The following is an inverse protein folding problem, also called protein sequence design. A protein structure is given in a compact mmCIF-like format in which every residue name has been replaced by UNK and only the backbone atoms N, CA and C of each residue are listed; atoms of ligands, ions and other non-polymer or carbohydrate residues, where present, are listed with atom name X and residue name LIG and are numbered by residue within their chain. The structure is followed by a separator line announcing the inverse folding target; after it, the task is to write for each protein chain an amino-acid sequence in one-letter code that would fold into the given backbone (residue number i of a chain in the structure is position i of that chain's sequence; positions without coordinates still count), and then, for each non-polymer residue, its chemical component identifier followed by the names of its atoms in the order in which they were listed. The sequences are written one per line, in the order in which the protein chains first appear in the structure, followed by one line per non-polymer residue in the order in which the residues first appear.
data_IF_607326661601
#
_entry.id   IF_607326661601
#
_cell.length_a   1.000
_cell.length_b   1.000
_cell.length_c   1.000
_cell.angle_alpha   90.00
_cell.angle_beta   90.00
_cell.angle_gamma   90.00
#
_symmetry.space_group_name_H-M   'P 1'
#
loop_
_entity.id
_entity.type
_entity.pdbx_description
1 polymer ?
#
# COMPACT_ATOMS: atom_id res chain seq x y z
N UNK A 1 71.45 64.83 -5.16
CA UNK A 1 69.80 65.08 -5.39
C UNK A 1 69.69 63.34 -5.72
N UNK A 2 69.25 62.80 -4.72
CA UNK A 2 68.87 61.43 -4.84
C UNK A 2 67.24 61.20 -4.69
N UNK A 3 66.01 61.21 -5.21
CA UNK A 3 65.03 61.06 -5.09
C UNK A 3 64.71 59.18 -4.39
N UNK A 4 64.65 59.18 -3.42
CA UNK A 4 63.64 57.85 -2.66
C UNK A 4 62.59 57.74 -3.24
N UNK A 5 62.25 56.63 -3.85
CA UNK A 5 60.40 56.07 -3.96
C UNK A 5 59.94 55.17 -3.39
N UNK A 6 59.27 55.72 -2.39
CA UNK A 6 58.70 54.75 -1.28
C UNK A 6 57.94 53.56 -1.78
N UNK A 7 58.16 52.44 -2.20
CA UNK A 7 57.44 51.44 -2.49
C UNK A 7 56.41 51.18 -1.16
N UNK A 8 54.80 51.60 -1.40
CA UNK A 8 53.82 51.30 -0.59
C UNK A 8 53.56 49.47 -0.72
N UNK A 9 53.87 48.91 0.13
CA UNK A 9 53.14 47.33 0.17
C UNK A 9 52.33 46.82 0.75
N UNK A 10 50.74 46.46 -0.31
CA UNK A 10 49.91 46.49 -0.27
C UNK A 10 49.69 45.35 0.43
N UNK A 11 49.51 45.08 1.70
CA UNK A 11 49.08 43.68 1.97
C UNK A 11 47.89 43.40 2.03
N UNK A 12 47.02 42.39 1.31
CA UNK A 12 45.67 41.90 0.60
C UNK A 12 46.33 41.01 1.64
N UNK A 13 45.22 40.60 2.57
CA UNK A 13 44.86 39.34 3.65
C UNK A 13 43.50 38.74 2.97
N UNK A 14 43.57 37.87 2.28
CA UNK A 14 42.60 37.02 1.83
C UNK A 14 42.02 36.08 2.81
N UNK A 15 40.93 36.93 3.59
CA UNK A 15 40.23 35.87 4.31
C UNK A 15 39.29 34.82 3.86
N UNK A 16 40.11 34.13 3.66
CA UNK A 16 39.12 32.30 3.37
C UNK A 16 38.06 32.37 3.87
N UNK A 17 36.72 32.50 3.59
CA UNK A 17 35.41 31.95 4.68
C UNK A 17 35.69 30.35 4.34
N UNK A 18 35.65 30.01 5.18
CA UNK A 18 35.49 28.11 5.06
C UNK A 18 33.90 28.87 5.26
N UNK A 19 33.16 28.03 4.13
CA UNK A 19 31.24 27.69 4.34
C UNK A 19 31.75 26.26 4.37
N UNK A 20 31.69 26.15 5.91
CA UNK A 20 31.14 24.62 5.93
C UNK A 20 30.16 24.08 5.48
N UNK A 21 30.33 23.41 4.44
CA UNK A 21 28.98 22.56 3.82
C UNK A 21 28.81 21.31 5.06
N UNK A 22 27.66 21.74 5.59
CA UNK A 22 26.96 20.84 6.73
C UNK A 22 26.92 19.64 5.71
N UNK A 23 27.15 18.69 6.26
CA UNK A 23 26.23 17.11 5.42
C UNK A 23 24.64 17.58 5.51
N UNK A 24 24.41 17.98 4.53
CA UNK A 24 22.68 17.64 4.45
C UNK A 24 22.82 15.90 4.79
N UNK A 25 22.45 15.84 5.90
CA UNK A 25 21.82 14.30 5.90
C UNK A 25 20.84 14.00 4.89
N UNK A 26 20.93 13.31 4.13
CA UNK A 26 20.77 12.22 3.31
C UNK A 26 19.01 12.03 3.93
N UNK A 27 17.96 11.97 2.91
CA UNK A 27 16.81 11.59 3.86
C UNK A 27 16.84 10.47 3.91
N UNK A 28 16.67 9.41 5.03
CA UNK A 28 16.59 8.44 5.33
C UNK A 28 16.00 7.92 4.75
N UNK A 29 16.30 6.32 4.55
CA UNK A 29 15.40 5.76 3.28
C UNK A 29 14.57 5.34 3.64
N UNK A 30 13.18 5.53 3.09
CA UNK A 30 11.56 5.38 3.83
C UNK A 30 11.28 3.83 3.63
N UNK A 31 12.82 2.93 2.85
CA UNK A 31 12.49 1.31 3.09
C UNK A 31 12.55 0.95 4.27
N UNK A 32 12.68 1.59 5.47
CA UNK A 32 12.79 1.41 6.76
C UNK A 32 11.39 1.58 7.29
N UNK A 33 10.69 0.69 7.36
CA UNK A 33 9.61 0.81 7.82
C UNK A 33 10.11 0.57 9.52
N UNK A 34 9.52 1.31 10.31
CA UNK A 34 9.59 1.59 11.69
C UNK A 34 8.72 0.25 11.90
N UNK A 35 9.13 -0.43 12.79
CA UNK A 35 8.61 -2.02 12.77
C UNK A 35 7.39 -2.26 13.43
N UNK A 36 6.76 -1.03 13.81
CA UNK A 36 5.91 -0.67 15.04
C UNK A 36 4.67 0.30 14.51
N UNK A 37 4.86 0.65 12.89
CA UNK A 37 3.90 2.12 12.72
C UNK A 37 2.71 1.54 12.20
N UNK A 38 1.39 1.62 13.35
CA UNK A 38 0.28 1.44 12.94
C UNK A 38 -0.85 2.68 12.37
N UNK A 39 -0.49 2.44 11.48
CA UNK A 39 -1.05 3.86 10.56
C UNK A 39 -2.63 3.38 10.53
N UNK A 40 -3.10 2.82 10.58
CA UNK A 40 -4.05 2.36 9.62
C UNK A 40 -5.51 2.03 11.16
N UNK A 41 -6.16 3.08 11.07
CA UNK A 41 -6.98 3.50 12.19
C UNK A 41 -8.47 3.59 12.02
N UNK A 42 -8.94 3.10 11.10
CA UNK A 42 -10.34 3.02 10.52
C UNK A 42 -10.77 1.68 9.71
N UNK A 43 -11.35 1.13 9.79
CA UNK A 43 -11.97 -0.12 8.79
C UNK A 43 -11.61 0.36 7.59
N UNK A 44 -11.15 -0.51 6.75
CA UNK A 44 -11.45 0.51 5.10
C UNK A 44 -12.82 -0.28 4.35
N UNK A 45 -13.34 -1.29 5.27
CA UNK A 45 -14.72 -1.96 4.77
C UNK A 45 -15.75 -2.10 5.43
N UNK A 46 -17.09 -1.79 5.17
CA UNK A 46 -17.85 -2.78 5.97
C UNK A 46 -17.60 -4.10 6.25
N UNK A 47 -16.94 -4.85 6.78
CA UNK A 47 -17.09 -5.74 7.89
C UNK A 47 -18.39 -7.17 6.95
N UNK A 48 -19.53 -6.15 7.49
CA UNK A 48 -20.81 -7.03 7.32
C UNK A 48 -20.99 -7.20 5.85
N UNK A 49 -20.58 -6.81 5.37
CA UNK A 49 -20.78 -6.81 3.39
C UNK A 49 -19.91 -8.09 2.78
N UNK A 50 -18.95 -8.34 3.84
CA UNK A 50 -17.65 -9.25 3.19
C UNK A 50 -18.14 -10.30 3.44
N UNK A 51 -17.63 -11.42 2.63
CA UNK A 51 -18.04 -13.08 3.10
C UNK A 51 -16.59 -13.90 3.40
N UNK A 52 -15.18 -13.44 2.92
CA UNK A 52 -14.29 -14.24 3.05
C UNK A 52 -13.25 -13.00 2.08
N UNK A 53 -11.91 -13.07 2.51
CA UNK A 53 -10.77 -12.29 2.32
C UNK A 53 -9.98 -13.42 1.62
N UNK A 54 -8.54 -13.65 0.73
CA UNK A 54 -7.84 -13.59 0.45
C UNK A 54 -6.63 -13.36 1.37
N UNK A 55 -5.91 -14.89 1.66
CA UNK A 55 -4.41 -14.79 2.13
C UNK A 55 -3.57 -13.73 1.72
N UNK A 56 -3.27 -12.61 2.05
CA UNK A 56 -1.47 -12.10 1.97
C UNK A 56 -0.64 -12.78 1.28
N UNK A 57 -0.01 -12.72 0.07
CA UNK A 57 0.71 -14.35 -0.65
C UNK A 57 0.19 -15.22 -0.96
N UNK A 58 -1.53 -15.05 -1.35
CA UNK A 58 -2.14 -15.95 -2.42
C UNK A 58 -2.36 -16.70 -3.80
N UNK A 59 -2.59 -17.54 -3.60
CA UNK A 59 -2.81 -17.56 -5.41
C UNK A 59 -3.68 -17.26 -6.12
N UNK A 60 -4.67 -16.48 -5.77
CA UNK A 60 -5.40 -15.78 -6.27
C UNK A 60 -5.50 -14.58 -7.46
N UNK A 61 -6.19 -15.16 -8.32
CA UNK A 61 -5.83 -13.47 -9.45
C UNK A 61 -4.40 -13.87 -10.15
N UNK A 62 -3.80 -12.55 -9.96
CA UNK A 62 -2.54 -13.14 -11.22
C UNK A 62 -1.11 -12.60 -10.18
N UNK A 63 -0.37 -12.61 -10.75
CA UNK A 63 1.10 -12.18 -9.78
C UNK A 63 1.29 -10.52 -9.77
N UNK A 64 0.96 -10.17 -8.53
CA UNK A 64 0.90 -8.96 -7.99
C UNK A 64 1.94 -8.67 -7.03
N UNK A 65 3.45 -8.84 -7.43
CA UNK A 65 4.61 -9.36 -6.49
C UNK A 65 5.44 -8.33 -6.55
N UNK A 66 6.34 -8.38 -5.69
CA UNK A 66 7.71 -7.32 -5.44
C UNK A 66 9.01 -7.38 -4.50
N UNK A 67 9.42 -6.67 -3.90
CA UNK A 67 10.60 -6.48 -2.70
C UNK A 67 8.59 -6.25 -1.45
N UNK A 68 9.36 -7.30 -0.30
CA UNK A 68 8.89 -7.17 0.68
C UNK A 68 9.62 -6.30 1.51
N UNK A 69 8.67 -6.20 2.91
CA UNK A 69 9.26 -5.24 3.66
C UNK A 69 10.70 -5.62 4.11
N UNK A 70 11.17 -6.56 4.12
CA UNK A 70 12.38 -7.02 4.25
C UNK A 70 13.32 -6.84 3.21
N UNK A 71 13.26 -6.05 2.19
CA UNK A 71 13.69 -5.83 0.75
C UNK A 71 14.30 -7.29 0.19
N UNK A 72 13.59 -8.16 0.15
CA UNK A 72 13.53 -9.23 -0.40
C UNK A 72 12.41 -9.20 -1.40
N UNK A 73 13.26 -9.72 -2.46
CA UNK A 73 11.98 -10.07 -3.76
C UNK A 73 11.44 -11.26 -3.72
N UNK A 74 9.94 -11.21 -3.85
CA UNK A 74 9.01 -12.37 -4.31
C UNK A 74 8.39 -12.36 -5.48
N UNK A 75 8.17 -13.56 -6.31
CA UNK A 75 7.40 -13.61 -7.37
C UNK A 75 6.60 -14.63 -6.96
N UNK A 76 5.26 -14.51 -8.41
CA UNK A 76 4.76 -15.76 -8.54
C UNK A 76 3.79 -16.03 -7.29
N UNK A 77 2.91 -14.47 -6.58
CA UNK A 77 2.24 -14.49 -5.84
C UNK A 77 1.01 -13.65 -5.62
N UNK A 78 0.40 -13.10 -5.09
CA UNK A 78 -0.63 -12.38 -4.75
C UNK A 78 -0.22 -11.14 -3.28
N UNK A 79 0.55 -10.39 -3.48
CA UNK A 79 0.96 -9.64 -1.80
C UNK A 79 -0.23 -8.29 -2.21
N UNK A 80 -1.80 -8.93 -2.51
CA UNK A 80 -2.45 -7.93 -1.69
C UNK A 80 -3.99 -8.75 -1.33
N UNK A 81 -4.75 -8.65 -0.98
CA UNK A 81 -6.24 -9.38 -0.40
C UNK A 81 -7.60 -9.06 -1.56
N UNK A 82 -7.86 -9.82 -1.81
CA UNK A 82 -9.13 -10.19 -2.29
C UNK A 82 -10.32 -10.60 -1.62
N UNK A 83 -10.86 -10.04 -2.17
CA UNK A 83 -12.47 -9.61 -0.85
C UNK A 83 -13.60 -10.55 -2.15
N UNK A 84 -14.38 -11.63 -1.34
CA UNK A 84 -15.68 -11.68 -2.09
C UNK A 84 -16.28 -10.79 -1.46
N UNK A 85 -17.50 -10.07 -1.62
CA UNK A 85 -18.89 -9.84 -0.74
C UNK A 85 -19.87 -11.42 -0.94
N UNK A 86 -20.64 -10.79 0.16
CA UNK A 86 -21.98 -11.57 0.51
C UNK A 86 -22.43 -11.55 -1.18
N UNK A 87 -23.12 -12.90 -1.49
CA UNK A 87 -23.54 -13.26 -2.26
C UNK A 87 -24.84 -12.15 -2.84
N UNK A 88 -25.42 -11.71 -2.16
CA UNK A 88 -26.51 -10.85 -2.34
C UNK A 88 -25.95 -9.25 -2.77
N UNK A 89 -24.74 -8.92 -2.51
CA UNK A 89 -23.91 -7.77 -3.05
C UNK A 89 -23.32 -7.88 -4.51
N UNK A 90 -23.00 -9.27 -4.87
CA UNK A 90 -22.30 -9.26 -6.10
C UNK A 90 -22.91 -8.68 -6.96
N UNK A 91 -22.00 -7.64 -8.04
CA UNK A 91 -23.06 -6.73 -9.12
C UNK A 91 -24.07 -5.70 -9.05
N UNK A 92 -23.67 -5.49 -7.66
CA UNK A 92 -23.90 -3.89 -7.02
C UNK A 92 -23.07 -3.07 -6.85
N UNK A 93 -23.72 -1.86 -6.79
CA UNK A 93 -22.54 -0.74 -6.32
C UNK A 93 -22.96 -0.66 -4.65
N UNK A 94 -23.24 -1.59 -4.27
CA UNK A 94 -23.63 -0.91 -2.41
C UNK A 94 -22.44 -1.74 -1.50
N UNK A 95 -21.30 -1.78 -2.32
CA UNK A 95 -20.24 -2.77 -0.88
C UNK A 95 -19.59 -1.58 -0.68
N UNK A 96 -19.54 -0.79 0.36
CA UNK A 96 -18.61 0.20 0.71
C UNK A 96 -17.23 0.31 0.96
N UNK A 97 -16.51 1.19 0.85
CA UNK A 97 -14.65 1.29 0.93
C UNK A 97 -14.85 2.70 1.95
N UNK A 98 -14.01 2.49 2.88
CA UNK A 98 -13.28 4.02 3.10
C UNK A 98 -11.99 4.05 3.14
N UNK A 99 -11.83 4.98 3.64
CA UNK A 99 -10.46 5.87 4.07
C UNK A 99 -9.76 5.19 5.15
N UNK A 100 -8.99 4.76 5.08
CA UNK A 100 -8.13 3.59 6.14
C UNK A 100 -7.28 4.39 7.65
N UNK A 101 -7.00 5.77 7.06
CA UNK A 101 -6.63 6.96 7.88
C UNK A 101 -6.74 8.28 7.39
N UNK A 102 -5.94 9.39 8.40
CA UNK A 102 -5.97 10.61 7.74
C UNK A 102 -5.16 10.55 6.06
N UNK A 103 -5.21 10.87 5.40
CA UNK A 103 -4.45 11.18 4.31
C UNK A 103 -5.20 11.79 3.25
N UNK A 104 -4.49 11.38 2.02
CA UNK A 104 -4.31 12.58 0.82
C UNK A 104 -4.74 11.28 -0.34
N UNK A 105 -5.77 11.59 -0.91
CA UNK A 105 -6.14 11.07 -2.41
C UNK A 105 -4.73 11.42 -3.57
N UNK A 106 -4.05 10.37 -3.42
CA UNK A 106 -2.87 10.95 -4.69
C UNK A 106 -3.02 10.31 -6.19
N UNK A 107 -3.78 9.77 -6.06
CA UNK A 107 -4.02 9.11 -7.71
C UNK A 107 -5.29 8.42 -7.68
N UNK A 108 -6.03 8.30 -9.08
CA UNK A 108 -7.06 7.64 -9.49
C UNK A 108 -6.72 7.23 -10.94
N UNK A 109 -6.66 5.68 -10.76
CA UNK A 109 -6.42 5.23 -12.60
C UNK A 109 -7.02 4.28 -12.50
N UNK A 110 -7.84 4.71 -14.27
CA UNK A 110 -8.58 3.59 -14.93
C UNK A 110 -7.98 2.13 -14.94
N UNK A 111 -9.12 1.28 -14.44
CA UNK A 111 -8.67 -0.24 -14.33
C UNK A 111 -10.15 -0.52 -13.91
N UNK A 112 -10.08 -1.37 -15.74
CA UNK A 112 -11.68 -2.30 -15.67
C UNK A 112 -11.97 -3.53 -15.23
N UNK A 113 -13.01 -3.45 -14.34
CA UNK A 113 -14.28 -2.63 -14.21
C UNK A 113 -13.83 -1.36 -13.05
N UNK A 114 -14.12 -0.29 -13.33
CA UNK A 114 -13.99 0.58 -12.37
C UNK A 114 -12.46 1.39 -11.92
N UNK A 115 -12.19 2.09 -10.85
CA UNK A 115 -10.90 2.46 -11.15
C UNK A 115 -9.95 1.94 -9.83
N UNK A 116 -8.65 2.29 -9.90
CA UNK A 116 -7.73 2.27 -8.59
C UNK A 116 -7.75 3.30 -7.82
N UNK A 117 -8.07 3.75 -6.72
CA UNK A 117 -8.03 4.79 -5.76
C UNK A 117 -6.55 4.34 -4.78
N UNK A 118 -5.30 5.61 -5.04
CA UNK A 118 -4.26 5.64 -4.00
C UNK A 118 -4.67 6.55 -3.08
N UNK A 119 -4.27 6.36 -1.88
CA UNK A 119 -3.99 6.79 -0.42
C UNK A 119 -2.94 6.97 0.00
N UNK A 120 -2.00 7.95 0.09
CA UNK A 120 -1.17 8.14 0.71
C UNK A 120 -1.41 8.68 2.66
N UNK A 121 -1.09 8.04 3.58
CA UNK A 121 -1.26 7.97 4.67
C UNK A 121 -0.45 9.34 5.33
N UNK A 122 -1.24 10.38 6.11
CA UNK A 122 -1.03 11.45 6.83
C UNK A 122 0.41 11.31 7.23
N UNK A 123 0.78 10.58 8.43
CA UNK A 123 1.72 10.22 9.17
C UNK A 123 2.77 9.54 8.32
N UNK A 124 2.44 8.74 7.30
CA UNK A 124 3.60 7.82 6.98
C UNK A 124 3.08 7.80 5.35
N UNK A 125 3.64 9.06 4.72
CA UNK A 125 3.62 9.70 3.46
C UNK A 125 3.99 8.47 2.25
N UNK A 126 5.37 7.82 2.87
CA UNK A 126 5.47 6.69 1.47
C UNK A 126 4.67 5.82 1.54
N UNK A 127 4.07 5.36 2.38
CA UNK A 127 2.91 4.16 2.49
C UNK A 127 1.85 4.63 1.75
N UNK A 128 1.22 3.95 0.83
CA UNK A 128 0.01 4.03 0.29
C UNK A 128 -0.95 3.08 -0.03
N UNK A 129 -1.81 2.99 0.82
CA UNK A 129 -3.30 2.09 0.39
C UNK A 129 -3.87 2.30 -0.86
N UNK A 130 -3.94 0.77 -1.80
CA UNK A 130 -4.61 0.81 -2.85
C UNK A 130 -6.48 0.06 -2.62
N UNK A 131 -6.96 0.61 -2.97
CA UNK A 131 -8.00 0.05 -3.61
C UNK A 131 -8.48 0.22 -5.25
N UNK A 132 -8.77 -1.52 -5.68
CA UNK A 132 -8.61 -1.89 -6.89
C UNK A 132 -10.20 -1.70 -7.37
N UNK A 133 -10.53 -1.40 -8.69
CA UNK A 133 -12.45 -2.09 -8.97
C UNK A 133 -13.08 -1.06 -8.45
N UNK A 134 -12.88 -0.03 -8.15
CA UNK A 134 -13.86 0.89 -7.48
C UNK A 134 -14.68 1.94 -7.91
N UNK A 135 -15.92 2.47 -7.91
CA UNK A 135 -16.45 3.96 -7.89
C UNK A 135 -16.33 4.95 -7.07
N UNK A 136 -15.58 5.98 -7.70
CA UNK A 136 -15.27 6.83 -6.39
C UNK A 136 -16.46 8.06 -6.15
N UNK A 137 -17.06 8.08 -4.93
CA UNK A 137 -18.44 8.75 -4.23
C UNK A 137 -17.83 10.14 -5.17
N UNK A 138 -18.97 11.19 -5.18
CA UNK A 138 -19.03 12.42 -5.58
C UNK A 138 -17.98 13.35 -4.46
N UNK A 139 -16.88 14.18 -5.21
CA UNK A 139 -16.19 14.84 -4.29
C UNK A 139 -14.42 14.16 -4.05
N UNK A 140 -14.74 12.66 -4.20
CA UNK A 140 -13.27 12.23 -4.54
C UNK A 140 -12.45 12.30 -5.58
N UNK A 141 -11.36 13.15 -4.96
CA UNK A 141 -10.83 13.01 -6.70
C UNK A 141 -8.79 13.33 -6.07
N UNK A 142 -8.20 13.08 -7.15
CA UNK A 142 -6.81 13.85 -6.58
C UNK A 142 -6.67 14.55 -5.96
N UNK A 143 -5.85 14.86 -5.44
CA UNK A 143 -5.92 15.67 -4.11
C UNK A 143 -6.13 15.82 -3.18
N UNK A 144 -7.72 15.78 -2.79
CA UNK A 144 -8.36 16.01 -1.70
C UNK A 144 -8.28 15.09 -0.53
N UNK A 145 -8.29 16.35 0.60
CA UNK A 145 -7.80 15.44 1.78
C UNK A 145 -8.78 14.72 2.31
N UNK A 146 -8.55 13.36 2.99
CA UNK A 146 -9.80 12.34 3.49
C UNK A 146 -9.43 12.16 4.86
N UNK A 147 -10.97 12.05 5.75
CA UNK A 147 -10.58 11.50 7.01
C UNK A 147 -10.76 9.98 7.26
N UNK A 148 -10.08 9.44 8.40
CA UNK A 148 -10.14 8.18 8.73
C UNK A 148 -11.43 7.95 8.78
N UNK A 149 -12.23 6.41 8.32
CA UNK A 149 -13.21 6.74 8.10
C UNK A 149 -14.23 6.77 7.26
N UNK A 150 -14.09 7.97 6.47
CA UNK A 150 -14.47 8.88 5.17
C UNK A 150 -15.08 7.78 4.28
N UNK A 151 -16.52 8.10 3.76
CA UNK A 151 -16.38 6.75 2.80
C UNK A 151 -15.76 7.25 1.46
N UNK A 152 -15.06 6.78 0.90
CA UNK A 152 -14.13 6.93 -0.57
C UNK A 152 -14.94 6.94 -1.73
N UNK A 153 -16.16 5.68 -1.39
CA UNK A 153 -16.78 5.14 -2.62
C UNK A 153 -17.61 3.77 -2.63
N UNK A 154 -17.90 3.13 -3.28
CA UNK A 154 -18.12 1.37 -3.71
C UNK A 154 -17.32 0.79 -4.82
N UNK A 155 -17.41 -0.25 -4.44
CA UNK A 155 -16.92 -1.25 -5.38
C UNK A 155 -17.99 -1.34 -6.23
N UNK A 156 -17.37 -1.47 -7.51
CA UNK A 156 -17.84 -1.24 -9.00
C UNK A 156 -18.85 -2.43 -9.36
N UNK A 157 -20.28 -2.08 -9.47
CA UNK A 157 -21.40 -2.87 -9.96
C UNK A 157 -20.89 -4.36 -10.91
N UNK A 158 -20.01 -3.18 -11.73
CA UNK A 158 -19.39 -4.50 -12.99
C UNK A 158 -18.54 -5.76 -12.87
N UNK A 159 -18.28 -5.85 -11.25
CA UNK A 159 -17.50 -6.73 -10.83
C UNK A 159 -18.38 -7.77 -10.27
N UNK A 160 -18.00 -9.03 -10.56
CA UNK A 160 -19.01 -10.61 -10.37
C UNK A 160 -18.46 -11.50 -9.76
N UNK A 161 -17.28 -11.33 -9.02
CA UNK A 161 -16.56 -12.24 -7.79
C UNK A 161 -15.88 -11.33 -7.20
N UNK A 162 -14.94 -10.76 -7.01
CA UNK A 162 -14.06 -10.25 -6.11
C UNK A 162 -13.31 -8.88 -6.50
N UNK A 163 -13.02 -7.81 -5.52
CA UNK A 163 -12.53 -6.58 -5.71
C UNK A 163 -11.06 -7.00 -4.58
N UNK A 164 -10.25 -5.95 -4.55
CA UNK A 164 -9.03 -6.03 -3.83
C UNK A 164 -8.32 -5.07 -3.62
N UNK A 165 -7.38 -4.91 -2.25
CA UNK A 165 -6.70 -4.18 -2.06
C UNK A 165 -5.25 -4.50 -1.57
N UNK A 166 -4.08 -3.37 -1.53
CA UNK A 166 -3.21 -3.41 -1.19
C UNK A 166 -2.14 -2.26 -0.52
N UNK A 167 -1.43 -2.75 0.17
CA UNK A 167 -0.67 -2.19 0.62
C UNK A 167 0.76 -1.44 0.53
N UNK A 168 1.29 -0.42 -0.42
CA UNK A 168 2.91 -0.13 -0.49
C UNK A 168 3.13 0.77 -0.20
N UNK A 169 4.45 0.18 0.44
CA UNK A 169 5.54 1.48 0.49
C UNK A 169 6.40 2.20 -1.23
N UNK A 170 6.31 3.35 -1.14
CA UNK A 170 7.10 4.04 -2.36
C UNK A 170 8.36 4.77 -1.83
N UNK A 171 9.46 4.37 -2.64
CA UNK A 171 10.52 4.82 -1.94
C UNK A 171 11.27 4.98 -3.72
N UNK A 172 12.54 5.92 -3.20
CA UNK A 172 13.59 6.00 -4.72
C UNK A 172 14.11 4.60 -5.05
N UNK A 173 14.27 3.63 -4.23
CA UNK A 173 14.65 2.25 -4.51
C UNK A 173 13.64 1.42 -5.34
N UNK A 174 12.36 1.67 -5.30
CA UNK A 174 11.16 0.61 -5.37
C UNK A 174 10.01 1.09 -4.38
N UNK A 175 9.24 -0.01 -4.91
CA UNK A 175 7.96 -0.56 -4.30
C UNK A 175 8.04 -1.42 -3.17
N UNK A 176 7.44 -1.27 -2.40
CA UNK A 176 7.72 -2.62 -1.24
C UNK A 176 6.24 -2.73 -0.60
N UNK A 177 6.22 -4.36 -1.01
CA UNK A 177 4.39 -4.60 -0.65
C UNK A 177 4.29 -5.26 1.18
N UNK A 178 3.52 -4.86 1.71
CA UNK A 178 3.25 -5.15 2.85
C UNK A 178 1.68 -5.60 2.98
N UNK A 179 1.56 -6.33 3.97
CA UNK A 179 -0.20 -6.41 4.69
C UNK A 179 -0.15 -5.58 5.34
N UNK A 180 -1.62 -4.90 4.48
CA UNK A 180 -2.14 -4.32 5.31
C UNK A 180 -2.49 -4.42 7.41
N UNK A 181 -2.16 -5.39 7.52
CA UNK A 181 -3.02 -6.22 8.82
C UNK A 181 -1.58 -5.79 9.75
N UNK A 182 -0.44 -5.82 9.01
CA UNK A 182 0.80 -5.14 9.88
C UNK A 182 0.60 -3.49 10.02
N UNK A 183 0.09 -3.19 9.84
CA UNK A 183 0.15 -1.64 9.77
C UNK A 183 -1.34 -1.39 10.51
N UNK A 184 -2.80 -2.33 10.87
CA UNK A 184 -3.72 -2.20 11.89
C UNK A 184 -3.49 -1.23 13.23
N UNK A 185 -4.04 -0.03 13.47
CA UNK A 185 -4.34 -0.43 14.94
C UNK A 185 -4.88 -1.84 15.55
N UNK A 186 -4.43 -1.60 17.05
CA UNK A 186 -5.13 -2.85 17.66
C UNK A 186 -6.84 -2.84 17.53
N UNK A 187 -7.27 -1.58 17.98
CA UNK A 187 -8.79 -2.03 18.06
C UNK A 187 -9.24 -2.45 16.71
N UNK A 188 -8.73 -1.68 15.34
CA UNK A 188 -8.86 -2.30 13.73
C UNK A 188 -8.83 -4.03 13.48
N UNK A 189 -7.52 -4.65 14.08
CA UNK A 189 -7.30 -6.14 14.65
C UNK A 189 -8.17 -6.63 15.50
N UNK A 190 -8.98 -6.02 16.54
CA UNK A 190 -9.71 -6.27 17.03
C UNK A 190 -11.53 -6.90 16.81
N UNK A 191 -11.21 -5.88 15.54
CA UNK A 191 -13.25 -5.71 14.55
C UNK A 191 -12.67 -7.08 13.96
N UNK A 192 -11.63 -7.40 13.09
CA UNK A 192 -11.46 -8.55 11.86
C UNK A 192 -11.48 -9.85 12.96
N UNK A 193 -10.75 -9.77 14.11
CA UNK A 193 -10.54 -10.77 14.70
C UNK A 193 -11.78 -11.29 15.25
N UNK A 194 -13.00 -10.37 15.62
CA UNK A 194 -14.46 -10.70 16.10
C UNK A 194 -14.93 -11.41 14.75
N UNK A 195 -14.48 -11.27 13.80
CA UNK A 195 -15.24 -12.14 12.26
C UNK A 195 -14.56 -12.87 11.93
N UNK A 196 -13.36 -13.60 13.12
CA UNK A 196 -12.46 -14.73 12.63
C UNK A 196 -11.17 -14.82 11.88
N UNK A 197 -10.79 -13.78 11.62
CA UNK A 197 -9.73 -12.87 10.41
C UNK A 197 -8.61 -11.99 12.08
N UNK A 198 -7.54 -13.05 11.80
CA UNK A 198 -6.09 -12.62 12.28
C UNK A 198 -4.81 -12.03 11.43
N UNK A 199 -3.93 -11.64 11.99
CA UNK A 199 -2.75 -11.73 11.25
C UNK A 199 -2.27 -13.18 11.18
N UNK A 200 -2.34 -13.94 11.92
CA UNK A 200 -1.85 -15.14 11.72
C UNK A 200 -2.39 -16.40 10.83
N UNK A 201 -3.80 -15.94 10.40
CA UNK A 201 -4.82 -16.74 9.76
C UNK A 201 -4.87 -16.09 8.04
N UNK A 202 -4.61 -14.81 8.02
CA UNK A 202 -4.66 -14.14 6.74
C UNK A 202 -3.36 -13.90 6.09
N UNK A 203 -2.12 -14.12 6.99
CA UNK A 203 -0.84 -13.74 6.16
C UNK A 203 -0.65 -14.91 6.35
N UNK A 204 -0.09 -15.79 4.23
CA UNK A 204 0.56 -16.83 4.88
C UNK A 204 2.28 -16.19 4.41
N UNK A 205 2.73 -16.93 5.22
CA UNK A 205 4.29 -16.64 5.24
C UNK A 205 4.81 -17.26 3.44
N UNK A 206 6.13 -16.31 3.89
CA UNK A 206 6.74 -16.12 2.30
C UNK A 206 7.52 -17.74 2.39
N UNK A 207 8.33 -18.29 3.54
CA UNK A 207 9.53 -19.88 3.47
C UNK A 207 7.52 -20.58 2.42
N UNK A 208 6.82 -20.79 3.37
CA UNK A 208 5.75 -21.77 3.09
C UNK A 208 4.99 -21.30 1.70
N UNK A 209 5.05 -20.36 1.02
CA UNK A 209 4.94 -19.96 -0.63
C UNK A 209 5.79 -19.68 -1.32
N UNK A 210 6.98 -19.99 -0.74
CA UNK A 210 8.38 -20.25 -1.85
C UNK A 210 8.12 -22.52 -1.66
N UNK A 211 8.00 -22.90 -0.37
CA UNK A 211 7.31 -24.10 -0.81
C UNK A 211 6.34 -24.93 -1.57
N UNK A 212 5.11 -24.01 -1.75
CA UNK A 212 4.58 -24.28 -2.47
C UNK A 212 3.84 -22.55 -3.77
N UNK A 213 4.27 -23.16 -4.33
CA UNK A 213 3.88 -21.90 -5.25
C UNK A 213 3.08 -22.09 -5.97
N UNK A 214 2.74 -20.88 -6.03
CA UNK A 214 1.20 -20.65 -7.13
C UNK A 214 1.51 -21.58 -8.39
N UNK A 215 0.23 -22.24 -9.10
CA UNK A 215 0.35 -22.73 -10.31
C UNK A 215 -0.23 -21.78 -11.41
N UNK A 216 0.79 -21.73 -12.32
CA UNK A 216 0.54 -20.57 -13.43
C UNK A 216 -0.01 -21.07 -14.84
N UNK A 217 -1.04 -20.38 -15.36
CA UNK A 217 -2.03 -20.67 -16.31
C UNK A 217 -1.81 -19.74 -17.02
N UNK A 218 -1.04 -19.14 -17.97
CA UNK A 218 -0.69 -17.76 -18.79
C UNK A 218 -0.38 -16.69 -18.33
N UNK A 219 -0.72 -15.54 -19.05
CA UNK A 219 -0.42 -14.09 -18.66
C UNK A 219 -1.68 -13.42 -19.21
N UNK A 220 -2.04 -12.59 -18.47
CA UNK A 220 -3.02 -11.41 -18.66
C UNK A 220 -2.00 -10.20 -18.37
N UNK A 221 -2.36 -9.17 -19.04
CA UNK A 221 -1.36 -8.14 -19.31
C UNK A 221 0.39 -7.86 -18.92
N UNK A 222 0.90 -8.85 -19.01
CA UNK A 222 2.47 -8.78 -19.10
C UNK A 222 2.63 -10.12 -17.58
N UNK A 223 1.24 -10.07 -16.83
CA UNK A 223 1.70 -10.78 -15.31
C UNK A 223 1.20 -11.94 -15.32
N UNK A 224 1.64 -13.36 -14.57
CA UNK A 224 1.84 -14.51 -14.63
C UNK A 224 -0.27 -14.22 -14.12
N UNK A 225 -1.32 -15.64 -14.71
CA UNK A 225 -2.15 -15.63 -14.20
C UNK A 225 -2.18 -16.95 -13.47
N UNK A 226 -3.07 -16.97 -12.07
CA UNK A 226 -2.70 -18.13 -11.66
C UNK A 226 -4.30 -18.72 -11.77
N UNK A 227 -3.96 -20.06 -11.85
CA UNK A 227 -4.58 -21.14 -11.77
C UNK A 227 -4.89 -22.17 -10.31
N UNK A 228 -6.35 -22.17 -10.36
CA UNK A 228 -6.65 -22.81 -9.13
C UNK A 228 -7.11 -22.31 -8.17
N UNK A 229 -8.11 -21.59 -8.39
CA UNK A 229 -8.80 -21.30 -7.50
C UNK A 229 -8.98 -22.17 -5.56
N UNK A 230 -8.03 -21.80 -5.10
CA UNK A 230 -7.96 -23.31 -3.93
C UNK A 230 -8.80 -22.00 -2.36
N UNK A 231 -10.16 -22.76 -1.51
CA UNK A 231 -10.58 -22.42 -0.81
C UNK A 231 -9.68 -22.34 0.59
N UNK A 232 -8.90 -22.77 0.71
CA UNK A 232 -7.46 -22.38 1.86
C UNK A 232 -6.33 -21.18 1.27
N UNK A 233 -7.08 -20.54 0.08
CA UNK A 233 -6.17 -19.40 -0.20
C UNK A 233 -7.17 -18.04 0.53
N UNK A 234 -8.31 -18.48 1.25
CA UNK A 234 -9.32 -17.49 1.97
C UNK A 234 -9.60 -18.16 3.39
N UNK A 235 -9.75 -16.80 4.45
CA UNK A 235 -10.56 -17.03 5.55
C UNK A 235 -11.75 -16.74 5.47
N UNK A 236 -12.73 -16.98 5.99
CA UNK A 236 -14.00 -17.14 5.98
C UNK A 236 -14.51 -15.82 6.92
N UNK A 237 -15.43 -14.98 6.75
CA UNK A 237 -15.57 -14.38 7.96
C UNK A 237 -16.88 -15.01 8.56
N UNK A 238 -16.72 -15.03 10.25
CA UNK A 238 -17.63 -15.55 10.82
C UNK A 238 -19.31 -15.77 10.43
N UNK A 239 -19.98 -16.81 10.75
CA UNK A 239 -21.53 -16.90 10.07
C UNK A 239 -21.82 -16.47 8.96
N UNK A 240 -21.29 -16.50 7.65
CA UNK A 240 -21.38 -16.07 6.57
C UNK A 240 -21.13 -17.21 5.56
#
# INVERSE_FOLDING_TARGET
MILIKKRLLVLIIFYFLLIGCTPTESPTDPLVAEDDLRFIIANPLDLSQIQRMSLFRSCIGHDYSGLNIDGEKETLRSMKHYLEPLPSLIGTDQIKIFAPFDGKVVEILDGPPGKAIYISAKVAPSWKFIFFHVVPAIGIEEGILVQAGEQLGTVSGDINSNFDFALKQFSWNGQVFDSPFMHMSNSILEEYAANGVTPENIIFSKEARDAEPCPVEGTKNGDALFTGYKDQDFVAFYGR
#
